data_IF_334033741648
#
_entry.id   IF_334033741648
#
_cell.length_a   1.000
_cell.length_b   1.000
_cell.length_c   1.000
_cell.angle_alpha   90.00
_cell.angle_beta   90.00
_cell.angle_gamma   90.00
#
_symmetry.space_group_name_H-M   'P 1'
#
loop_
_entity.id
_entity.type
_entity.pdbx_description
1 polymer ?
#
# COMPACT_ATOMS: atom_id res chain seq x y z
N UNK A 1 13.61 9.10 21.95
CA UNK A 1 12.93 7.89 22.78
C UNK A 1 11.44 9.10 22.76
N UNK A 2 10.28 8.64 22.06
CA UNK A 2 9.31 9.53 22.47
C UNK A 2 8.38 10.35 23.65
N UNK A 3 8.91 8.99 24.81
CA UNK A 3 8.09 9.14 26.51
C UNK A 3 9.24 10.25 26.97
N UNK A 4 10.53 10.06 26.92
CA UNK A 4 11.78 11.22 27.36
C UNK A 4 11.42 12.23 26.96
N UNK A 5 10.88 12.75 25.57
CA UNK A 5 10.52 14.16 24.75
C UNK A 5 9.26 14.44 25.51
N UNK A 6 8.56 13.49 25.64
CA UNK A 6 7.31 14.15 26.50
C UNK A 6 7.13 14.19 27.53
N UNK A 7 7.68 13.75 28.38
CA UNK A 7 8.01 13.64 29.52
C UNK A 7 8.56 15.73 30.20
N UNK A 8 9.48 15.35 29.10
CA UNK A 8 10.04 17.37 29.43
C UNK A 8 9.49 18.15 29.24
N UNK A 9 8.42 18.10 27.88
CA UNK A 9 7.22 18.79 27.56
C UNK A 9 6.40 18.54 28.86
N UNK A 10 6.15 17.67 29.60
CA UNK A 10 4.78 17.66 30.75
C UNK A 10 5.24 18.77 31.87
N UNK A 11 6.75 18.04 32.18
CA UNK A 11 7.33 19.52 33.01
C UNK A 11 6.94 20.28 33.16
N UNK A 12 7.70 21.15 31.71
CA UNK A 12 7.44 22.51 31.21
C UNK A 12 6.11 22.38 31.32
N UNK A 13 5.15 22.34 31.33
CA UNK A 13 3.28 22.17 30.68
C UNK A 13 3.14 22.92 32.69
N UNK A 14 3.49 22.01 33.51
CA UNK A 14 2.85 21.79 34.63
C UNK A 14 3.94 22.72 35.45
N UNK A 15 5.04 23.88 35.02
CA UNK A 15 5.59 24.29 35.92
C UNK A 15 6.85 23.87 36.59
N UNK A 16 6.60 22.34 36.36
CA UNK A 16 7.73 21.94 37.66
C UNK A 16 9.11 22.54 37.29
N UNK A 17 9.85 22.47 39.22
CA UNK A 17 11.04 22.66 39.41
C UNK A 17 11.99 22.88 38.10
N UNK A 18 12.69 23.79 37.48
CA UNK A 18 13.70 23.98 36.79
C UNK A 18 13.41 23.75 35.56
N UNK A 19 12.18 23.31 34.95
CA UNK A 19 11.83 23.16 33.75
C UNK A 19 11.90 24.42 33.00
N UNK A 20 11.61 25.59 33.30
CA UNK A 20 12.11 26.60 32.43
C UNK A 20 13.03 26.97 31.21
N UNK A 21 14.21 26.21 32.28
CA UNK A 21 15.49 26.05 31.35
C UNK A 21 15.08 25.26 30.15
N UNK A 22 14.18 24.66 29.67
CA UNK A 22 14.01 24.11 27.93
C UNK A 22 13.65 24.97 27.22
N UNK A 23 12.92 26.23 27.57
CA UNK A 23 12.25 27.18 26.94
C UNK A 23 13.07 27.30 25.14
N UNK A 24 14.67 27.52 25.52
CA UNK A 24 14.93 28.25 24.01
C UNK A 24 15.15 27.05 23.30
N UNK A 25 14.89 25.50 23.94
CA UNK A 25 14.51 24.59 23.34
C UNK A 25 13.55 23.77 23.25
N UNK A 26 12.55 24.50 22.98
CA UNK A 26 10.88 24.13 22.86
C UNK A 26 10.89 23.47 21.13
N UNK A 27 11.44 23.99 20.50
CA UNK A 27 11.16 23.99 19.09
C UNK A 27 11.93 22.84 18.74
N UNK A 28 12.87 22.48 18.91
CA UNK A 28 13.74 21.37 18.92
C UNK A 28 13.54 20.08 19.88
N UNK A 29 12.41 20.29 21.04
CA UNK A 29 12.13 19.48 21.68
C UNK A 29 10.34 18.57 20.90
N UNK A 30 10.17 19.70 20.34
CA UNK A 30 8.76 19.82 20.04
C UNK A 30 8.70 18.79 18.69
N UNK A 31 9.75 19.26 17.50
CA UNK A 31 10.12 18.84 16.57
C UNK A 31 10.89 17.17 16.67
N UNK A 32 12.04 17.07 17.58
CA UNK A 32 12.23 15.85 17.41
C UNK A 32 11.03 15.14 18.65
N UNK A 33 10.18 15.11 18.93
CA UNK A 33 9.38 14.47 20.25
C UNK A 33 7.93 14.24 18.67
N UNK A 34 7.73 14.73 17.64
CA UNK A 34 7.07 14.39 16.90
C UNK A 34 7.91 13.25 15.76
N UNK A 35 9.23 13.53 15.43
CA UNK A 35 9.89 12.57 14.91
C UNK A 35 9.78 11.36 15.45
N UNK A 36 9.70 11.12 16.93
CA UNK A 36 10.12 9.73 17.47
C UNK A 36 8.81 8.88 17.27
N UNK A 37 7.63 10.33 17.75
CA UNK A 37 6.43 9.51 17.08
C UNK A 37 6.39 8.53 15.66
N UNK A 38 6.76 9.56 14.93
CA UNK A 38 7.17 8.96 13.54
C UNK A 38 7.24 7.44 13.11
N UNK A 39 8.61 7.84 14.30
CA UNK A 39 9.54 6.40 14.44
C UNK A 39 8.49 4.95 14.67
N UNK A 40 7.46 5.18 15.42
CA UNK A 40 6.70 4.14 16.47
C UNK A 40 6.03 4.06 15.54
N UNK A 41 4.79 5.15 14.82
CA UNK A 41 3.98 4.88 13.96
C UNK A 41 4.39 4.34 12.97
N UNK A 42 5.73 4.31 12.16
CA UNK A 42 6.64 3.46 10.87
C UNK A 42 6.69 2.21 11.68
N UNK A 43 6.94 1.55 12.71
CA UNK A 43 6.89 -0.15 13.46
C UNK A 43 5.55 -0.11 13.56
N UNK A 44 4.35 0.47 13.77
CA UNK A 44 3.04 -0.22 13.87
C UNK A 44 2.79 -0.10 12.49
N UNK A 45 2.78 0.65 11.69
CA UNK A 45 2.64 0.62 10.41
C UNK A 45 3.09 -0.69 9.34
N UNK A 46 4.36 -1.06 9.46
CA UNK A 46 4.86 -2.03 9.15
C UNK A 46 4.68 -3.42 9.89
N UNK A 47 3.92 -3.36 11.06
CA UNK A 47 3.39 -4.60 11.74
C UNK A 47 1.63 -4.32 11.25
N UNK A 48 1.05 -3.57 10.56
CA UNK A 48 0.16 -3.31 10.35
C UNK A 48 -0.52 -3.42 11.75
N UNK A 49 0.02 -3.01 12.80
CA UNK A 49 -0.75 -2.86 13.88
C UNK A 49 -1.59 -1.91 14.41
N UNK A 50 -3.12 -2.27 14.61
CA UNK A 50 -3.65 -0.95 15.53
C UNK A 50 -2.46 0.12 16.53
N UNK A 51 -2.88 1.47 16.19
CA UNK A 51 -1.99 2.26 16.97
C UNK A 51 -2.20 2.58 18.22
N UNK A 52 -1.74 2.88 19.41
CA UNK A 52 -1.94 3.16 20.73
C UNK A 52 -2.77 4.77 20.87
N UNK A 53 -4.06 4.71 21.01
CA UNK A 53 -4.69 6.22 21.14
C UNK A 53 -3.75 7.51 22.34
N UNK A 54 -2.92 7.22 22.56
CA UNK A 54 -1.60 7.66 23.66
C UNK A 54 -0.82 8.14 22.49
N UNK A 55 -0.51 7.94 21.63
CA UNK A 55 1.04 8.42 20.76
C UNK A 55 -0.35 9.43 19.69
N UNK A 56 -1.39 9.77 19.01
CA UNK A 56 -2.34 10.90 18.46
C UNK A 56 -2.35 12.26 19.64
N UNK A 57 -2.67 11.44 20.98
CA UNK A 57 -2.40 12.89 22.07
C UNK A 57 -1.09 13.18 22.02
N UNK A 58 -0.57 12.52 22.46
CA UNK A 58 0.82 13.20 22.62
C UNK A 58 1.64 13.90 20.72
N UNK A 59 0.98 13.43 20.07
CA UNK A 59 1.44 14.14 18.88
C UNK A 59 0.90 15.90 18.50
N UNK A 60 -0.54 15.68 19.12
CA UNK A 60 -1.18 16.89 19.14
C UNK A 60 -0.89 17.83 20.44
N UNK A 61 -0.32 17.39 21.65
CA UNK A 61 0.68 17.90 22.57
C UNK A 61 1.58 18.63 22.16
N UNK A 62 2.57 18.31 21.78
CA UNK A 62 3.69 18.65 20.79
C UNK A 62 2.93 20.04 19.74
N UNK A 63 2.30 19.47 18.91
CA UNK A 63 1.73 20.53 18.07
C UNK A 63 1.03 21.76 18.41
N UNK A 64 0.58 21.21 19.42
CA UNK A 64 -0.69 22.71 20.02
C UNK A 64 0.42 23.29 21.11
N UNK A 65 1.76 22.89 21.66
CA UNK A 65 2.75 23.67 22.35
C UNK A 65 3.38 24.64 20.78
N UNK A 66 3.45 24.21 20.18
CA UNK A 66 3.93 24.75 19.03
C UNK A 66 3.54 26.09 18.41
N UNK A 67 2.04 25.89 18.76
CA UNK A 67 0.98 27.02 18.35
C UNK A 67 1.04 27.73 19.40
N UNK A 68 0.80 27.40 20.70
CA UNK A 68 0.45 28.46 21.88
C UNK A 68 1.97 29.13 21.88
N UNK A 69 2.82 29.09 21.74
CA UNK A 69 4.53 29.59 21.72
C UNK A 69 5.08 30.41 20.31
N UNK A 70 3.77 30.40 19.00
CA UNK A 70 4.27 31.12 18.09
C UNK A 70 5.22 30.62 17.14
N UNK A 71 5.81 28.99 17.20
CA UNK A 71 7.29 28.74 16.90
C UNK A 71 6.76 27.29 16.21
N UNK A 72 4.99 27.63 15.39
CA UNK A 72 5.27 26.13 14.58
C UNK A 72 6.25 26.18 13.45
N UNK A 73 6.26 27.21 12.87
CA UNK A 73 7.03 27.66 11.16
C UNK A 73 8.71 27.70 11.90
N UNK A 74 9.43 27.84 12.97
CA UNK A 74 10.24 28.32 12.99
C UNK A 74 11.59 27.43 12.84
N UNK A 75 12.16 27.24 11.80
CA UNK A 75 13.21 26.20 10.99
C UNK A 75 14.19 25.98 12.31
N UNK A 76 14.44 24.59 12.61
CA UNK A 76 15.31 24.20 13.59
C UNK A 76 15.98 23.54 13.14
N UNK A 77 17.59 23.22 13.84
CA UNK A 77 18.72 22.17 13.25
C UNK A 77 18.33 21.13 14.77
N UNK A 78 17.34 19.90 13.77
CA UNK A 78 17.10 18.92 14.86
C UNK A 78 18.21 17.80 14.72
N UNK A 79 19.22 17.83 13.82
CA UNK A 79 20.23 17.15 13.86
C UNK A 79 21.54 17.75 12.84
N UNK A 80 22.37 17.45 12.79
CA UNK A 80 23.41 17.62 11.99
C UNK A 80 23.08 17.20 10.31
N UNK A 81 23.20 18.85 9.74
CA UNK A 81 22.57 19.33 8.24
C UNK A 81 20.47 18.78 8.17
N UNK A 82 19.89 18.90 8.87
CA UNK A 82 19.02 18.33 9.34
C UNK A 82 17.73 19.57 9.75
N UNK A 83 17.25 20.16 9.28
CA UNK A 83 16.58 22.33 9.77
C UNK A 83 14.98 21.44 9.16
N UNK A 84 14.37 21.64 10.39
CA UNK A 84 13.12 21.31 10.13
C UNK A 84 12.35 22.06 10.87
N UNK A 85 10.84 22.80 10.65
CA UNK A 85 9.96 23.07 11.49
C UNK A 85 8.93 22.47 12.16
N UNK A 86 8.33 22.39 13.60
CA UNK A 86 7.34 21.40 13.78
C UNK A 86 6.12 21.54 12.48
N UNK A 87 5.79 22.41 12.29
CA UNK A 87 4.67 22.30 11.13
C UNK A 87 5.15 21.65 9.99
N UNK A 88 6.19 21.60 9.29
CA UNK A 88 6.60 20.67 8.45
C UNK A 88 6.59 18.98 9.06
N UNK A 89 7.04 18.91 10.02
CA UNK A 89 7.31 17.55 10.93
C UNK A 89 6.15 16.91 11.36
N UNK A 90 5.37 17.80 11.50
CA UNK A 90 3.79 17.38 11.58
C UNK A 90 3.03 16.79 10.11
N UNK A 91 3.03 17.85 9.37
CA UNK A 91 2.24 17.82 8.59
C UNK A 91 2.63 16.82 7.36
N UNK A 92 4.04 16.68 7.39
CA UNK A 92 4.56 15.31 6.11
C UNK A 92 4.32 13.85 7.05
N UNK A 93 4.49 14.24 8.69
CA UNK A 93 3.77 12.62 9.23
C UNK A 93 2.77 12.23 9.07
N UNK A 94 1.45 13.26 9.17
CA UNK A 94 -0.18 13.05 8.27
C UNK A 94 -0.20 12.88 7.30
N UNK A 95 0.63 13.12 6.48
CA UNK A 95 0.22 12.91 4.81
C UNK A 95 1.16 11.34 4.53
N UNK A 96 2.21 11.11 5.14
CA UNK A 96 2.86 9.78 4.78
C UNK A 96 1.55 8.80 5.72
N UNK A 97 1.65 9.21 6.96
CA UNK A 97 0.65 7.87 7.36
C UNK A 97 -0.83 7.63 6.88
N UNK A 98 -1.77 9.29 6.52
CA UNK A 98 -2.66 8.98 5.59
C UNK A 98 -2.73 8.66 4.33
N UNK A 99 -2.06 8.34 3.49
CA UNK A 99 -1.36 8.24 2.09
C UNK A 99 -1.12 6.47 2.24
N UNK A 100 -0.40 5.77 3.62
CA UNK A 100 0.41 4.46 3.49
C UNK A 100 -0.23 3.42 3.92
N UNK A 101 -0.58 4.02 5.66
CA UNK A 101 -0.68 3.04 6.75
C UNK A 101 -1.99 2.16 6.30
N UNK A 102 -1.23 0.76 6.27
CA UNK A 102 -2.37 -0.11 5.60
C UNK A 102 -2.73 -0.26 4.62
N UNK A 103 -2.20 0.19 3.35
CA UNK A 103 -2.05 0.16 1.93
C UNK A 103 -0.57 -0.71 1.41
N UNK A 104 0.59 -0.41 1.80
CA UNK A 104 1.74 -0.57 1.58
C UNK A 104 2.25 -1.62 2.50
N UNK A 105 2.85 -2.54 1.75
CA UNK A 105 4.10 -3.80 2.11
C UNK A 105 5.28 -2.91 2.76
N UNK A 106 6.17 -3.46 4.30
CA UNK A 106 7.02 -2.60 5.05
C UNK A 106 7.69 -1.89 4.13
N UNK A 107 8.35 -2.89 3.11
CA UNK A 107 9.22 -2.40 2.05
C UNK A 107 8.99 -1.12 1.27
N UNK A 108 7.70 -1.04 0.96
CA UNK A 108 6.58 0.33 0.30
C UNK A 108 6.68 1.70 1.64
N UNK A 109 6.56 1.05 2.85
CA UNK A 109 6.40 2.13 4.13
C UNK A 109 7.40 2.34 4.14
N UNK A 110 8.55 2.25 3.86
CA UNK A 110 9.90 2.28 4.35
C UNK A 110 10.06 3.45 3.09
N UNK A 111 10.19 3.44 2.28
CA UNK A 111 10.37 4.03 0.84
C UNK A 111 9.24 5.02 0.43
N UNK A 112 8.25 5.18 1.39
CA UNK A 112 6.87 6.60 0.93
C UNK A 112 7.62 7.40 2.23
N UNK A 113 8.00 6.54 3.22
CA UNK A 113 8.20 7.78 4.47
C UNK A 113 9.52 8.58 3.91
N UNK A 114 10.78 7.99 3.16
CA UNK A 114 11.92 8.53 2.71
C UNK A 114 11.34 9.51 1.66
N UNK A 115 10.04 9.38 1.03
CA UNK A 115 9.67 10.15 -0.17
C UNK A 115 9.15 11.22 0.78
N UNK A 116 8.32 11.25 1.41
CA UNK A 116 7.36 12.23 2.00
C UNK A 116 8.50 13.26 2.74
N UNK A 117 9.51 12.71 3.58
CA UNK A 117 10.53 13.48 4.09
C UNK A 117 11.23 14.23 3.23
N UNK A 118 11.54 13.89 2.30
CA UNK A 118 12.55 14.62 0.64
C UNK A 118 11.36 15.22 0.49
N UNK A 119 10.11 15.38 0.02
CA UNK A 119 9.61 16.47 -0.44
C UNK A 119 8.80 17.19 0.69
N UNK A 120 8.63 17.38 1.76
CA UNK A 120 8.18 17.71 2.84
C UNK A 120 8.15 19.27 2.96
N UNK A 121 9.37 19.96 2.55
CA UNK A 121 9.79 21.39 2.67
C UNK A 121 8.29 22.12 2.17
N UNK A 122 8.24 23.35 2.80
CA UNK A 122 6.71 23.95 2.38
C UNK A 122 6.02 23.46 2.66
N UNK A 123 5.68 22.93 3.24
CA UNK A 123 4.23 21.91 3.23
C UNK A 123 3.28 22.63 4.44
N UNK A 124 2.11 22.78 4.55
CA UNK A 124 1.50 23.51 5.10
C UNK A 124 -0.04 23.08 5.86
N UNK A 125 0.06 23.45 6.95
CA UNK A 125 -1.83 23.07 7.84
C UNK A 125 -1.67 24.37 8.06
N UNK A 126 -3.33 24.22 7.90
CA UNK A 126 -4.49 25.58 8.00
C UNK A 126 -5.20 24.90 9.23
N UNK A 127 -6.40 26.33 9.58
CA UNK A 127 -7.05 26.06 11.14
C UNK A 127 -8.12 26.36 10.34
N UNK A 128 -8.63 26.42 9.69
CA UNK A 128 -9.63 26.36 8.39
C UNK A 128 -9.72 25.62 7.09
N UNK A 129 -10.61 24.55 6.27
CA UNK A 129 -10.92 23.87 5.14
C UNK A 129 -10.65 25.17 3.99
N UNK A 130 -9.68 24.70 3.65
CA UNK A 130 -9.48 25.59 2.03
C UNK A 130 -10.08 25.13 0.78
N UNK A 131 -10.68 23.96 0.72
CA UNK A 131 -10.99 23.47 -0.70
C UNK A 131 -9.89 21.97 -0.61
N UNK A 132 -8.65 22.58 -0.74
CA UNK A 132 -7.56 21.98 -1.15
C UNK A 132 -6.70 20.79 0.01
N UNK A 133 -7.10 21.03 1.09
CA UNK A 133 -6.74 20.10 2.17
C UNK A 133 -7.40 18.37 1.81
N UNK A 134 -6.16 17.92 2.02
CA UNK A 134 -6.83 16.68 1.57
C UNK A 134 -6.83 15.69 2.84
N UNK A 135 -6.31 16.07 4.27
CA UNK A 135 -6.02 15.49 5.79
C UNK A 135 -6.94 16.53 6.56
N UNK A 136 -7.67 15.46 7.54
CA UNK A 136 -7.89 16.72 9.13
C UNK A 136 -7.59 15.72 9.99
N UNK A 137 -7.08 16.55 11.19
CA UNK A 137 -6.59 16.29 12.14
C UNK A 137 -7.70 16.62 13.43
N UNK A 138 -7.96 16.07 14.10
CA UNK A 138 -8.42 16.96 15.36
C UNK A 138 -7.55 17.23 16.45
N UNK A 139 -7.50 18.50 16.74
CA UNK A 139 -6.57 18.56 18.41
C UNK A 139 -7.19 17.88 19.36
N UNK A 140 -8.65 18.53 19.72
CA UNK A 140 -9.30 17.79 20.68
C UNK A 140 -9.61 16.51 20.60
N UNK A 141 -9.68 16.02 19.67
CA UNK A 141 -10.22 14.74 19.60
C UNK A 141 -8.56 13.42 19.20
N UNK A 142 -7.85 13.85 19.36
CA UNK A 142 -6.69 13.14 17.90
C UNK A 142 -6.75 11.73 18.04
N UNK A 143 -6.56 11.41 16.74
CA UNK A 143 -7.24 10.09 16.10
C UNK A 143 -6.48 10.10 15.25
N UNK A 144 -5.78 9.03 14.55
CA UNK A 144 -5.46 9.22 13.06
C UNK A 144 -6.26 10.54 11.94
N UNK A 145 -5.01 10.55 11.14
CA UNK A 145 -5.75 11.34 10.19
C UNK A 145 -6.63 11.28 9.17
N UNK A 146 -7.79 11.68 9.04
CA UNK A 146 -8.88 11.69 8.42
C UNK A 146 -8.88 12.04 6.85
N UNK A 147 -9.44 11.41 6.40
CA UNK A 147 -9.74 12.54 4.77
C UNK A 147 -10.60 13.62 5.03
N UNK A 148 -10.37 14.74 4.86
CA UNK A 148 -11.03 16.31 4.26
C UNK A 148 -11.65 15.85 3.78
N UNK A 149 -12.81 16.44 4.34
CA UNK A 149 -14.74 16.80 3.25
C UNK A 149 -14.76 17.96 3.37
N UNK A 150 -15.68 18.47 2.38
CA UNK A 150 -16.36 19.83 2.44
C UNK A 150 -17.68 19.31 3.50
N UNK A 151 -18.44 18.72 4.04
CA UNK A 151 -19.66 18.43 4.55
C UNK A 151 -19.34 17.86 5.75
N UNK A 152 -17.72 18.09 6.50
CA UNK A 152 -17.44 17.42 8.02
C UNK A 152 -18.18 18.43 9.00
N UNK A 153 -17.89 18.23 10.14
CA UNK A 153 -18.88 18.98 11.08
C UNK A 153 -16.96 20.04 11.33
N UNK A 154 -17.04 21.04 11.14
CA UNK A 154 -16.18 22.12 11.67
C UNK A 154 -15.88 22.66 12.83
N UNK A 155 -14.84 22.71 13.43
CA UNK A 155 -14.88 23.56 14.71
C UNK A 155 -12.62 23.79 14.98
N UNK A 156 -12.63 24.97 15.69
CA UNK A 156 -11.41 25.16 16.06
C UNK A 156 -10.22 24.41 16.10
N UNK A 157 -10.33 23.24 16.57
CA UNK A 157 -9.27 22.18 16.92
C UNK A 157 -8.66 21.51 16.02
N UNK A 158 -9.77 22.02 14.45
CA UNK A 158 -9.52 20.84 13.18
C UNK A 158 -7.87 21.15 12.79
N UNK A 159 -7.57 20.82 12.42
CA UNK A 159 -6.45 21.18 11.49
C UNK A 159 -6.09 20.67 10.22
N UNK A 160 -5.97 21.16 9.27
CA UNK A 160 -6.26 20.59 7.63
C UNK A 160 -4.81 20.83 7.30
N UNK A 161 -5.02 19.40 6.61
CA UNK A 161 -3.43 19.34 5.44
C UNK A 161 -3.17 19.29 4.63
N UNK A 162 -2.53 20.27 3.88
CA UNK A 162 -2.72 20.10 2.41
C UNK A 162 -1.26 19.46 1.51
N UNK A 163 -1.50 18.87 0.50
CA UNK A 163 0.20 18.62 -0.60
C UNK A 163 0.03 19.24 -1.60
N UNK A 164 -0.15 20.20 -2.06
CA UNK A 164 0.02 21.38 -3.34
C UNK A 164 1.61 21.29 -3.73
N UNK A 165 2.24 21.87 -2.99
CA UNK A 165 3.21 21.86 -3.16
C UNK A 165 4.08 20.53 -3.62
N UNK A 166 3.91 19.47 -2.63
CA UNK A 166 4.62 18.05 -2.62
C UNK A 166 4.29 17.78 -4.20
N UNK A 167 2.70 17.83 -4.15
CA UNK A 167 1.99 16.72 -5.62
C UNK A 167 2.90 17.52 -6.47
N UNK A 168 3.58 18.45 -6.92
CA UNK A 168 4.11 18.89 -7.84
C UNK A 168 5.88 18.24 -7.74
N UNK A 169 6.49 18.65 -6.76
CA UNK A 169 7.84 18.17 -6.18
C UNK A 169 7.61 16.32 -6.87
N UNK A 170 6.56 15.56 -6.05
CA UNK A 170 6.26 14.33 -6.79
C UNK A 170 5.83 13.66 -8.07
N UNK A 171 5.34 14.92 -8.94
CA UNK A 171 5.02 14.89 -9.98
C UNK A 171 6.96 14.60 -10.81
N UNK A 172 7.28 15.61 -10.14
CA UNK A 172 9.00 16.04 -10.67
C UNK A 172 9.85 14.67 -10.66
N UNK A 173 10.02 14.21 -9.60
CA UNK A 173 10.37 13.14 -9.11
C UNK A 173 10.20 11.62 -9.40
N UNK A 174 8.94 11.65 -10.19
CA UNK A 174 8.19 10.63 -10.78
C UNK A 174 8.88 10.43 -12.45
N UNK A 175 9.11 11.81 -13.09
CA UNK A 175 10.04 11.70 -14.52
C UNK A 175 11.03 11.54 -14.08
N UNK A 176 11.74 11.75 -12.87
CA UNK A 176 13.35 11.76 -13.35
C UNK A 176 13.19 10.23 -12.78
N UNK A 177 12.74 9.14 -11.75
CA UNK A 177 12.62 7.84 -11.45
C UNK A 177 12.02 7.05 -13.33
N UNK A 178 11.34 7.99 -14.24
CA UNK A 178 11.02 7.26 -15.28
C UNK A 178 12.13 7.30 -16.14
N UNK A 179 13.08 7.89 -15.95
CA UNK A 179 14.51 8.07 -16.89
C UNK A 179 15.63 7.02 -16.33
N UNK A 180 15.08 6.31 -15.55
CA UNK A 180 15.88 5.41 -14.14
C UNK A 180 16.70 6.02 -13.51
N UNK A 181 16.77 6.88 -12.95
CA UNK A 181 17.69 7.98 -12.16
C UNK A 181 16.85 8.05 -10.90
N UNK A 182 17.79 7.62 -9.79
CA UNK A 182 17.33 7.65 -8.32
C UNK A 182 18.18 9.03 -7.81
N UNK A 183 17.40 10.02 -7.60
CA UNK A 183 18.39 11.09 -6.95
C UNK A 183 19.05 10.81 -5.95
N UNK A 184 20.12 11.70 -5.98
CA UNK A 184 20.78 11.93 -4.74
C UNK A 184 20.59 12.44 -3.54
N UNK A 185 19.46 13.03 -3.72
CA UNK A 185 18.76 14.04 -2.52
C UNK A 185 17.72 13.23 -1.68
N UNK A 186 17.62 11.88 -2.31
CA UNK A 186 16.37 10.99 -1.80
C UNK A 186 17.54 9.91 -0.47
N UNK A 187 17.54 10.51 0.34
CA UNK A 187 18.39 9.60 1.79
C UNK A 187 17.30 8.73 2.17
N UNK A 188 17.73 7.05 1.82
CA UNK A 188 17.76 5.90 1.87
C UNK A 188 18.55 5.16 3.26
N UNK A 189 19.36 6.21 3.57
CA UNK A 189 20.00 5.13 4.62
C UNK A 189 20.73 4.34 4.41
N UNK A 190 21.43 4.38 3.03
CA UNK A 190 22.75 3.27 2.60
C UNK A 190 21.85 2.60 1.72
N UNK A 191 20.33 2.49 2.27
CA UNK A 191 19.77 1.01 1.68
C UNK A 191 20.06 0.98 0.09
N UNK A 192 19.87 0.39 -0.95
CA UNK A 192 19.73 -0.22 -2.11
C UNK A 192 18.54 -0.23 -2.71
N UNK A 193 18.12 0.43 -3.24
CA UNK A 193 16.18 0.00 -3.72
C UNK A 193 16.88 -0.01 -5.81
N UNK A 194 15.84 -0.83 -6.31
CA UNK A 194 15.65 -0.69 -7.82
C UNK A 194 14.65 0.69 -8.04
N UNK A 195 15.12 1.40 -9.17
CA UNK A 195 14.50 2.59 -9.07
C UNK A 195 13.07 2.03 -9.60
N UNK A 196 12.83 1.33 -10.31
CA UNK A 196 11.55 1.14 -10.45
C UNK A 196 10.39 0.51 -9.37
N UNK A 197 10.95 -0.15 -7.53
CA UNK A 197 10.64 -0.14 -7.28
C UNK A 197 10.12 0.97 -6.39
N UNK A 198 10.94 2.27 -6.27
CA UNK A 198 10.69 3.48 -5.92
C UNK A 198 9.40 4.29 -6.74
N UNK A 199 9.35 4.45 -7.98
CA UNK A 199 8.57 5.20 -9.16
C UNK A 199 7.45 4.32 -9.01
N UNK A 200 7.23 3.11 -8.67
CA UNK A 200 6.29 2.08 -8.26
C UNK A 200 4.96 2.52 -7.05
N UNK A 201 6.23 2.74 -6.37
CA UNK A 201 5.56 3.96 -4.64
C UNK A 201 5.17 4.92 -4.79
N UNK A 202 6.13 6.10 -5.54
CA UNK A 202 5.94 7.10 -6.01
C UNK A 202 4.76 7.58 -6.84
N UNK A 203 4.40 6.36 -7.52
CA UNK A 203 2.71 6.32 -8.29
C UNK A 203 1.89 6.14 -7.52
N UNK A 204 1.61 5.64 -6.88
CA UNK A 204 0.60 5.02 -6.04
C UNK A 204 0.46 6.32 -4.72
N UNK A 205 1.56 6.73 -4.07
CA UNK A 205 1.43 7.67 -3.51
C UNK A 205 0.65 8.91 -4.41
N UNK A 206 0.97 9.13 -5.62
CA UNK A 206 0.68 10.38 -6.46
C UNK A 206 -0.81 10.05 -6.26
N UNK A 207 -1.04 8.65 -6.43
CA UNK A 207 -2.76 8.36 -6.88
C UNK A 207 -3.60 8.75 -5.47
N UNK A 208 -2.93 8.51 -4.15
CA UNK A 208 -2.99 8.89 -2.58
C UNK A 208 -3.26 10.26 -2.39
N UNK A 209 -2.33 10.64 -3.23
CA UNK A 209 -2.35 12.32 -3.22
C UNK A 209 -3.37 13.20 -4.33
N UNK A 210 -4.27 12.41 -5.10
CA UNK A 210 -5.55 12.84 -5.74
C UNK A 210 -6.27 14.01 -4.93
N UNK A 211 -7.12 14.79 -5.66
CA UNK A 211 -8.51 15.87 -5.04
C UNK A 211 -9.10 15.37 -6.51
N UNK A 212 -10.46 15.35 -6.19
CA UNK A 212 -11.40 14.58 -5.26
C UNK A 212 -10.60 13.45 -5.15
N UNK A 213 -10.44 12.97 -3.71
CA UNK A 213 -9.85 11.72 -3.06
C UNK A 213 -10.76 10.27 -4.36
N UNK A 214 -10.01 9.56 -4.65
CA UNK A 214 -11.08 8.36 -5.74
C UNK A 214 -11.75 7.83 -5.09
N UNK A 215 -13.18 7.92 -5.45
CA UNK A 215 -14.25 7.41 -5.17
C UNK A 215 -14.24 5.82 -5.17
N UNK A 216 -15.30 5.02 -4.12
CA UNK A 216 -15.56 3.75 -4.63
C UNK A 216 -16.58 3.61 -5.67
N UNK A 217 -16.35 2.54 -6.87
CA UNK A 217 -17.45 2.71 -7.96
C UNK A 217 -18.28 1.88 -8.03
N UNK A 218 -18.27 0.78 -6.72
CA UNK A 218 -18.78 -0.07 -7.01
C UNK A 218 -19.38 -0.34 -5.36
N UNK A 219 -20.76 -0.20 -5.05
CA UNK A 219 -21.20 -0.39 -3.20
C UNK A 219 -21.09 -1.74 -3.06
N UNK A 220 -20.85 -1.75 -1.58
CA UNK A 220 -20.24 -3.24 -0.89
C UNK A 220 -21.42 -3.67 0.02
N UNK A 221 -21.79 -5.12 0.15
CA UNK A 221 -22.65 -5.67 0.70
C UNK A 221 -22.05 -6.52 1.96
N UNK A 222 -22.80 -6.42 3.04
CA UNK A 222 -22.69 -7.18 4.36
C UNK A 222 -23.29 -8.50 3.78
N UNK A 223 -22.12 -9.39 4.04
CA UNK A 223 -22.51 -10.70 3.75
C UNK A 223 -21.37 -11.64 4.53
N UNK A 224 -22.16 -12.91 5.34
CA UNK A 224 -21.67 -13.82 5.40
C UNK A 224 -21.16 -14.95 4.30
N UNK A 225 -20.30 -15.26 4.21
CA UNK A 225 -19.77 -16.37 3.07
C UNK A 225 -18.49 -16.74 3.50
N UNK A 226 -18.85 -18.60 3.66
CA UNK A 226 -17.55 -19.09 3.71
C UNK A 226 -16.26 -19.48 2.23
N UNK A 227 -15.63 -18.88 2.42
CA UNK A 227 -14.34 -19.21 1.47
C UNK A 227 -13.36 -20.27 1.68
N UNK A 228 -13.49 -21.26 0.65
CA UNK A 228 -12.03 -22.14 0.80
C UNK A 228 -10.57 -21.20 0.08
N UNK A 229 -9.62 -20.72 0.44
CA UNK A 229 -8.82 -19.89 0.55
C UNK A 229 -7.24 -21.00 0.20
N UNK A 230 -6.68 -20.50 -0.79
CA UNK A 230 -4.79 -21.03 -1.13
C UNK A 230 -3.87 -19.41 -1.40
N UNK A 231 -3.17 -19.82 -0.60
CA UNK A 231 -2.21 -18.60 -0.16
C UNK A 231 -0.83 -19.11 -1.24
N UNK A 232 -0.97 -18.02 -2.13
CA UNK A 232 0.60 -17.98 -3.41
C UNK A 232 -0.20 -18.88 -4.66
N UNK A 233 0.77 -18.07 -5.28
CA UNK A 233 0.76 -19.13 -6.82
C UNK A 233 0.65 -20.58 -7.55
N UNK A 234 1.74 -21.08 -6.11
CA UNK A 234 2.07 -22.31 -6.17
C UNK A 234 1.05 -23.40 -5.61
N UNK A 235 0.23 -23.12 -4.92
CA UNK A 235 -0.97 -23.41 -3.91
C UNK A 235 -2.43 -23.36 -4.84
N UNK A 236 -2.65 -21.98 -5.64
CA UNK A 236 -3.55 -21.97 -6.46
C UNK A 236 -3.18 -22.93 -7.83
N UNK A 237 -1.68 -23.29 -8.29
CA UNK A 237 -2.24 -24.01 -9.04
C UNK A 237 -2.45 -25.68 -8.91
N UNK A 238 -2.29 -26.15 -8.08
CA UNK A 238 -2.48 -27.14 -7.33
C UNK A 238 -3.84 -27.34 -7.68
N UNK A 239 -4.50 -26.01 -7.40
CA UNK A 239 -6.55 -26.22 -7.28
C UNK A 239 -6.86 -26.50 -8.47
N UNK A 240 -6.12 -26.17 -9.54
CA UNK A 240 -6.76 -26.09 -11.19
C UNK A 240 -6.96 -27.15 -11.80
N UNK A 241 -6.75 -27.24 -12.90
CA UNK A 241 -7.62 -28.38 -13.89
C UNK A 241 -6.29 -29.30 -14.86
N UNK A 242 -4.77 -28.46 -14.22
CA UNK A 242 -3.74 -28.69 -14.32
C UNK A 242 -3.12 -29.48 -13.55
N UNK A 243 -3.26 -29.85 -12.19
CA UNK A 243 -2.59 -29.57 -10.66
C UNK A 243 -2.83 -31.04 -10.62
N UNK A 244 -1.26 -31.52 -10.47
CA UNK A 244 -0.86 -33.29 -10.06
C UNK A 244 -1.73 -32.59 -8.69
N UNK A 245 -2.82 -33.54 -7.89
CA UNK A 245 -2.86 -33.65 -6.38
C UNK A 245 -2.21 -34.12 -5.69
N UNK A 246 -1.36 -33.35 -5.28
CA UNK A 246 -0.17 -33.47 -4.04
C UNK A 246 -0.72 -33.25 -2.75
N UNK A 247 -1.25 -34.33 -2.55
CA UNK A 247 -1.96 -34.39 -1.33
C UNK A 247 -3.05 -32.86 -0.55
N UNK A 248 -3.86 -33.17 -0.70
CA UNK A 248 -5.31 -32.32 0.07
C UNK A 248 -4.91 -31.93 1.22
N UNK A 249 -3.79 -30.84 1.67
CA UNK A 249 -3.87 -30.10 2.51
C UNK A 249 -5.11 -29.34 2.67
N UNK A 250 -5.67 -28.83 3.94
CA UNK A 250 -7.11 -28.98 4.02
C UNK A 250 -6.91 -27.57 3.52
N UNK A 251 -7.28 -26.65 2.77
CA UNK A 251 -7.42 -25.29 2.29
C UNK A 251 -7.80 -24.48 3.53
N UNK A 252 -7.67 -23.54 3.94
CA UNK A 252 -7.88 -22.51 4.78
C UNK A 252 -9.24 -21.97 4.71
N UNK A 253 -9.97 -21.90 5.44
CA UNK A 253 -11.45 -21.39 5.45
C UNK A 253 -11.68 -19.74 6.00
N UNK A 254 -12.12 -18.63 5.29
CA UNK A 254 -12.22 -17.64 5.53
C UNK A 254 -13.81 -17.21 5.19
N UNK A 255 -14.28 -16.37 6.34
CA UNK A 255 -15.41 -15.67 6.22
C UNK A 255 -15.24 -14.30 5.70
N UNK A 256 -16.41 -14.19 4.70
CA UNK A 256 -16.43 -12.71 4.15
C UNK A 256 -17.42 -11.97 4.85
N UNK A 257 -16.68 -10.53 5.52
CA UNK A 257 -17.90 -9.77 6.28
C UNK A 257 -18.54 -8.85 4.95
N UNK A 258 -17.75 -8.19 3.95
CA UNK A 258 -18.44 -7.74 3.01
C UNK A 258 -18.02 -7.64 1.54
N UNK A 259 -18.53 -7.34 0.77
CA UNK A 259 -17.71 -7.69 -0.64
C UNK A 259 -18.56 -6.85 -1.81
N UNK A 260 -18.07 -6.67 -2.42
CA UNK A 260 -17.92 -5.62 -4.17
C UNK A 260 -17.87 -6.52 -5.14
N UNK A 261 -18.45 -5.99 -6.54
CA UNK A 261 -17.88 -6.25 -7.86
C UNK A 261 -16.27 -6.45 -7.74
N UNK A 262 -15.34 -5.86 -7.02
CA UNK A 262 -14.07 -5.89 -7.56
C UNK A 262 -13.18 -6.22 -6.20
N UNK A 263 -13.62 -6.79 -5.39
CA UNK A 263 -13.37 -7.05 -3.98
C UNK A 263 -14.36 -7.48 -2.80
N UNK A 264 -12.89 -7.80 -1.92
CA UNK A 264 -14.35 -8.69 -0.70
C UNK A 264 -13.28 -8.15 0.70
N UNK A 265 -13.90 -8.12 2.15
CA UNK A 265 -12.90 -8.26 3.25
C UNK A 265 -13.18 -9.33 3.49
N UNK A 266 -12.27 -10.31 4.59
CA UNK A 266 -12.31 -10.86 5.53
C UNK A 266 -11.44 -10.79 6.80
N UNK A 267 -11.97 -11.34 8.10
CA UNK A 267 -11.31 -11.12 9.73
C UNK A 267 -11.07 -12.50 10.09
N UNK A 268 -9.44 -12.50 9.97
CA UNK A 268 -8.90 -14.38 10.31
C UNK A 268 -8.31 -13.79 11.43
N UNK A 269 -7.80 -14.85 12.00
CA UNK A 269 -6.88 -15.15 13.15
C UNK A 269 -5.40 -14.91 12.57
N UNK A 270 -4.62 -14.07 13.05
CA UNK A 270 -3.24 -14.14 12.19
C UNK A 270 -2.27 -15.56 12.54
N UNK A 271 -2.70 -15.82 13.61
CA UNK A 271 -1.65 -17.28 13.74
C UNK A 271 -2.33 -18.59 12.69
N UNK A 272 -3.55 -18.36 12.24
CA UNK A 272 -4.20 -19.06 11.03
C UNK A 272 -3.45 -18.90 9.20
N UNK A 273 -3.34 -18.03 8.89
CA UNK A 273 -2.48 -16.78 8.13
C UNK A 273 -1.11 -16.82 8.14
N UNK A 274 -0.12 -17.89 8.22
CA UNK A 274 1.28 -17.07 7.81
C UNK A 274 1.38 -17.02 6.39
N UNK A 275 2.78 -15.54 6.31
CA UNK A 275 2.91 -15.12 5.47
C UNK A 275 2.10 -13.84 4.57
N UNK A 276 0.84 -13.92 4.94
CA UNK A 276 -0.47 -12.94 4.01
C UNK A 276 0.56 -11.61 4.73
N UNK A 277 0.17 -11.11 3.40
CA UNK A 277 1.02 -9.41 3.50
C UNK A 277 0.28 -8.89 2.18
N UNK A 278 0.55 -7.51 2.40
CA UNK A 278 0.09 -6.25 1.18
C UNK A 278 0.81 -7.06 -0.06
N UNK A 279 -0.04 -7.18 -1.26
CA UNK A 279 0.67 -7.65 -2.34
C UNK A 279 0.92 -9.48 -2.36
N UNK A 280 -0.16 -10.24 -1.39
CA UNK A 280 0.09 -11.79 -1.48
C UNK A 280 -1.08 -11.73 -2.47
N UNK A 281 -0.66 -13.26 -3.42
CA UNK A 281 -1.90 -13.56 -4.21
C UNK A 281 -2.80 -14.78 -3.60
N UNK A 282 -3.99 -14.53 -3.61
CA UNK A 282 -4.88 -15.75 -2.93
C UNK A 282 -5.87 -15.98 -4.04
N UNK A 283 -5.81 -17.29 -3.78
CA UNK A 283 -6.91 -17.71 -4.43
C UNK A 283 -8.04 -17.86 -3.74
N UNK A 284 -9.35 -17.74 -4.38
CA UNK A 284 -11.02 -17.70 -3.31
C UNK A 284 -11.63 -18.60 -4.56
N UNK A 285 -12.58 -19.71 -3.17
CA UNK A 285 -13.66 -20.33 -3.99
C UNK A 285 -14.73 -20.25 -2.89
N UNK A 286 -15.88 -19.54 -3.30
CA UNK A 286 -17.06 -19.88 -2.59
C UNK A 286 -17.48 -20.85 -2.39
N UNK A 287 -18.34 -21.72 -1.32
CA UNK A 287 -19.08 -23.17 -1.31
C UNK A 287 -19.66 -23.66 -2.31
N UNK A 288 -20.41 -22.49 -3.03
CA UNK A 288 -21.77 -22.83 -3.62
C UNK A 288 -20.95 -22.82 -5.24
N UNK A 289 -19.59 -22.89 -5.09
CA UNK A 289 -19.06 -22.46 -6.95
C UNK A 289 -18.11 -23.51 -6.82
N UNK A 290 -18.43 -24.11 -8.05
CA UNK A 290 -17.36 -25.08 -8.83
C UNK A 290 -15.44 -24.48 -8.98
N UNK A 291 -15.37 -23.40 -9.09
CA UNK A 291 -14.29 -22.90 -9.68
C UNK A 291 -13.52 -21.94 -8.69
N UNK A 292 -11.92 -21.75 -9.18
CA UNK A 292 -11.68 -20.47 -7.89
C UNK A 292 -11.32 -19.36 -8.73
N UNK A 293 -11.60 -18.61 -7.98
CA UNK A 293 -10.97 -16.79 -8.82
C UNK A 293 -9.58 -16.95 -7.69
N UNK A 294 -9.26 -15.17 -8.36
CA UNK A 294 -7.85 -14.83 -7.98
C UNK A 294 -8.05 -13.26 -7.54
N UNK A 295 -7.38 -13.22 -6.68
CA UNK A 295 -7.13 -11.57 -6.03
C UNK A 295 -5.84 -11.46 -5.62
N UNK A 296 -5.82 -9.98 -4.94
CA UNK A 296 -4.32 -9.90 -4.39
C UNK A 296 -4.94 -8.82 -3.34
N UNK A 297 -4.09 -9.19 -2.15
CA UNK A 297 -4.60 -8.28 -1.01
C UNK A 297 -4.02 -6.67 -1.23
N UNK A 298 -4.73 -5.78 -0.69
CA UNK A 298 -4.10 -4.73 -0.98
C UNK A 298 -4.69 -3.43 -0.20
N UNK A 299 -5.23 -3.92 1.27
CA UNK A 299 -4.77 -3.38 2.46
C UNK A 299 -5.11 -4.91 3.35
N UNK A 300 -4.20 -4.07 4.88
CA UNK A 300 -4.09 -4.89 5.70
C UNK A 300 -4.27 -4.52 7.02
N UNK A 301 -5.03 -4.29 8.16
CA UNK A 301 -4.80 -4.51 9.80
C UNK A 301 -4.90 -5.22 10.38
N UNK A 302 -4.71 -5.07 11.66
CA UNK A 302 -4.41 -5.86 12.88
C UNK A 302 -4.82 -5.03 14.06
N UNK A 303 -5.69 -5.64 14.77
CA UNK A 303 -6.49 -5.58 15.68
C UNK A 303 -6.08 -5.62 17.09
N UNK A 304 -6.58 -5.17 18.35
CA UNK A 304 -6.28 -6.00 19.44
C UNK A 304 -6.02 -6.86 19.87
N UNK A 305 -6.89 -7.73 19.18
CA UNK A 305 -7.53 -8.76 19.14
C UNK A 305 -6.46 -10.15 18.55
N UNK A 306 -6.00 -9.36 17.90
CA UNK A 306 -4.78 -9.79 16.83
C UNK A 306 -5.41 -10.52 16.11
N UNK A 307 -6.72 -9.80 15.15
CA UNK A 307 -7.33 -10.66 14.01
C UNK A 307 -6.98 -9.61 13.25
N UNK A 308 -6.22 -10.11 11.96
CA UNK A 308 -6.14 -9.51 10.60
C UNK A 308 -7.24 -9.43 9.92
N UNK A 309 -7.87 -7.73 9.54
CA UNK A 309 -8.45 -7.89 8.52
C UNK A 309 -7.97 -7.25 7.04
N UNK A 310 -8.43 -8.26 6.76
CA UNK A 310 -7.84 -8.25 4.85
C UNK A 310 -8.24 -7.81 3.81
N UNK A 311 -8.28 -6.64 2.76
CA UNK A 311 -8.88 -6.49 2.02
C UNK A 311 -8.12 -6.75 0.69
N UNK A 312 -8.44 -7.48 0.33
CA UNK A 312 -8.78 -8.38 -1.38
C UNK A 312 -9.26 -7.59 -2.43
N UNK A 313 -8.64 -7.44 -3.69
CA UNK A 313 -9.22 -6.86 -5.01
C UNK A 313 -9.29 -8.22 -5.45
N UNK A 314 -10.50 -8.28 -6.20
CA UNK A 314 -10.56 -9.46 -6.96
C UNK A 314 -10.17 -8.66 -8.27
N UNK A 315 -8.85 -9.68 -9.06
CA UNK A 315 -8.58 -10.11 -10.22
C UNK A 315 -9.65 -10.34 -11.38
N UNK A 316 -10.15 -11.79 -10.81
CA UNK A 316 -10.93 -12.49 -11.88
C UNK A 316 -11.70 -13.27 -10.83
N UNK A 317 -13.03 -13.49 -10.77
CA UNK A 317 -13.90 -14.47 -10.57
C UNK A 317 -13.43 -15.85 -11.01
N UNK A 318 -12.98 -16.22 -11.86
CA UNK A 318 -12.58 -17.70 -12.43
C UNK A 318 -10.99 -17.68 -12.86
N UNK A 319 -10.26 -18.53 -12.81
CA UNK A 319 -8.96 -18.81 -13.25
C UNK A 319 -8.99 -19.95 -13.69
N UNK A 320 -8.41 -20.25 -15.24
CA UNK A 320 -8.26 -21.84 -15.70
C UNK A 320 -6.65 -21.96 -15.36
N UNK A 321 -6.57 -22.99 -15.26
CA UNK A 321 -4.65 -23.97 -14.99
C UNK A 321 -4.50 -23.54 -16.60
N UNK A 322 -3.44 -23.42 -17.43
CA UNK A 322 -3.24 -23.37 -19.02
C UNK A 322 -1.64 -23.69 -18.58
N UNK A 323 -1.50 -24.94 -19.87
CA UNK A 323 0.18 -24.72 -20.35
C UNK A 323 0.55 -23.69 -21.39
N UNK A 324 1.69 -23.09 -20.94
CA UNK A 324 2.39 -22.33 -21.61
C UNK A 324 3.91 -22.45 -22.27
N UNK A 325 4.47 -22.41 -23.32
CA UNK A 325 5.45 -22.99 -23.88
C UNK A 325 6.28 -21.21 -24.47
N UNK A 326 7.28 -21.50 -24.50
CA UNK A 326 8.43 -20.48 -25.05
C UNK A 326 8.38 -20.88 -26.34
N UNK A 327 7.82 -19.91 -27.49
CA UNK A 327 8.06 -20.04 -28.59
C UNK A 327 9.10 -20.25 -29.16
N UNK A 328 10.30 -19.50 -28.49
CA UNK A 328 11.73 -19.50 -29.10
C UNK A 328 12.77 -21.26 -28.33
N UNK A 329 11.94 -21.87 -27.40
CA UNK A 329 13.04 -23.23 -27.22
C UNK A 329 12.02 -24.18 -27.35
N UNK A 330 12.54 -25.45 -27.90
CA UNK A 330 12.17 -25.99 -28.82
C UNK A 330 11.84 -27.11 -27.54
N UNK A 331 11.01 -28.37 -27.30
CA UNK A 331 10.91 -29.98 -26.54
C UNK A 331 10.42 -29.26 -24.84
N UNK A 332 10.38 -30.01 -24.17
CA UNK A 332 9.55 -29.49 -22.72
C UNK A 332 10.14 -28.19 -21.89
N UNK A 333 11.85 -28.10 -22.06
CA UNK A 333 11.79 -27.33 -21.23
C UNK A 333 11.73 -25.78 -21.54
N UNK A 334 10.85 -25.33 -22.59
CA UNK A 334 10.45 -23.90 -22.95
C UNK A 334 9.33 -24.52 -22.27
N UNK A 335 8.61 -25.20 -21.18
CA UNK A 335 7.11 -25.51 -20.71
C UNK A 335 7.25 -24.96 -19.24
N UNK A 336 5.39 -24.29 -19.11
CA UNK A 336 5.28 -23.99 -17.74
C UNK A 336 3.90 -23.72 -17.53
N UNK A 337 3.57 -23.94 -16.38
CA UNK A 337 1.99 -23.59 -16.26
C UNK A 337 1.76 -22.46 -15.67
N UNK A 338 0.36 -21.78 -16.13
CA UNK A 338 0.13 -20.56 -15.78
C UNK A 338 -1.36 -20.59 -15.37
N UNK A 339 -2.26 -19.37 -14.75
CA UNK A 339 -3.39 -19.26 -14.35
C UNK A 339 -3.85 -18.09 -15.72
N UNK A 340 -4.68 -18.28 -16.31
CA UNK A 340 -5.39 -17.85 -17.57
C UNK A 340 -6.31 -17.14 -16.27
N UNK A 341 -6.70 -15.51 -16.51
CA UNK A 341 -7.66 -15.17 -15.84
C UNK A 341 -9.03 -14.86 -16.78
N UNK A 342 -9.93 -15.68 -16.15
CA UNK A 342 -11.01 -15.44 -17.00
C UNK A 342 -11.83 -14.25 -16.70
N UNK A 343 -12.25 -13.20 -17.64
CA UNK A 343 -12.27 -11.42 -17.47
C UNK A 343 -13.49 -11.96 -19.14
N UNK A 344 -14.71 -12.18 -18.84
CA UNK A 344 -15.79 -12.22 -20.08
C UNK A 344 -16.34 -10.95 -20.29
N UNK A 345 -16.17 -9.90 -19.53
CA UNK A 345 -16.63 -8.19 -19.65
C UNK A 345 -15.50 -7.87 -20.69
N UNK A 346 -14.23 -8.68 -20.81
CA UNK A 346 -13.16 -7.83 -21.34
C UNK A 346 -13.06 -8.25 -23.24
N UNK A 347 -12.93 -7.32 -24.03
CA UNK A 347 -13.52 -7.69 -25.45
C UNK A 347 -11.98 -6.71 -26.51
N UNK A 348 -10.90 -6.98 -25.38
CA UNK A 348 -9.67 -6.22 -25.53
C UNK A 348 -8.75 -7.44 -26.75
N UNK A 349 -8.98 -8.70 -26.70
CA UNK A 349 -8.55 -9.45 -27.10
C UNK A 349 -6.56 -9.94 -26.16
N UNK A 350 -7.43 -9.87 -25.18
CA UNK A 350 -5.68 -9.84 -24.29
C UNK A 350 -5.93 -10.72 -23.26
N UNK A 351 -5.13 -11.78 -23.38
CA UNK A 351 -4.60 -12.90 -22.11
C UNK A 351 -4.19 -12.23 -20.71
N UNK A 352 -4.46 -12.34 -19.76
CA UNK A 352 -4.29 -11.98 -18.47
C UNK A 352 -3.85 -13.33 -17.61
N UNK A 353 -2.56 -13.31 -17.67
CA UNK A 353 -1.70 -14.34 -16.87
C UNK A 353 -1.13 -14.11 -15.55
N UNK A 354 -1.77 -14.76 -14.64
CA UNK A 354 -0.93 -15.19 -13.59
C UNK A 354 0.59 -16.10 -14.12
N UNK A 355 1.86 -15.93 -13.91
CA UNK A 355 2.97 -17.05 -13.48
C UNK A 355 3.74 -16.82 -12.76
N UNK A 356 4.56 -17.92 -12.29
CA UNK A 356 5.87 -17.45 -11.39
C UNK A 356 6.20 -16.59 -11.27
N UNK A 357 7.12 -15.70 -10.37
CA UNK A 357 7.90 -14.89 -10.51
C UNK A 357 8.99 -14.86 -11.28
N UNK A 358 9.37 -13.68 -11.59
CA UNK A 358 10.29 -13.47 -12.65
C UNK A 358 10.27 -14.45 -14.10
N UNK A 359 8.92 -14.89 -14.54
CA UNK A 359 8.58 -15.68 -15.39
C UNK A 359 8.28 -14.66 -16.87
N UNK A 360 7.86 -13.50 -16.58
CA UNK A 360 7.43 -12.37 -17.75
C UNK A 360 9.00 -11.89 -18.49
N UNK A 361 9.03 -11.62 -19.49
CA UNK A 361 9.93 -11.06 -20.53
C UNK A 361 8.93 -10.28 -21.38
N UNK A 362 9.55 -9.07 -21.78
CA UNK A 362 9.18 -8.59 -22.71
C UNK A 362 9.31 -8.99 -23.95
N UNK A 363 10.12 -9.83 -24.43
CA UNK A 363 10.68 -10.45 -25.62
C UNK A 363 10.03 -11.71 -26.16
N UNK A 364 9.24 -12.24 -24.86
CA UNK A 364 8.99 -13.92 -24.93
C UNK A 364 7.61 -13.85 -25.55
N UNK A 365 7.30 -14.07 -26.29
CA UNK A 365 6.07 -15.20 -26.83
C UNK A 365 5.76 -16.14 -26.39
N UNK A 366 4.60 -16.79 -26.22
CA UNK A 366 4.26 -17.58 -25.26
C UNK A 366 3.01 -18.70 -26.51
N UNK A 367 3.02 -19.81 -26.55
CA UNK A 367 2.11 -20.55 -27.40
C UNK A 367 1.08 -20.90 -26.05
N UNK A 368 0.01 -20.86 -26.35
CA UNK A 368 -1.04 -21.59 -24.84
C UNK A 368 -1.79 -22.22 -25.18
N UNK A 369 -2.77 -23.11 -24.78
CA UNK A 369 -3.27 -23.95 -25.41
C UNK A 369 -4.55 -23.68 -24.75
N UNK A 370 -5.93 -23.74 -24.64
CA UNK A 370 -7.46 -22.75 -23.93
C UNK A 370 -8.62 -23.12 -24.81
N UNK A 371 -9.03 -24.42 -24.29
CA UNK A 371 -10.74 -25.17 -24.87
C UNK A 371 -10.31 -25.31 -26.03
N UNK A 372 -9.26 -26.13 -26.59
CA UNK A 372 -8.97 -27.33 -27.46
C UNK A 372 -8.53 -26.14 -28.82
N UNK A 373 -7.88 -24.81 -28.34
CA UNK A 373 -7.46 -24.27 -29.57
C UNK A 373 -6.20 -23.16 -29.17
N UNK A 374 -5.52 -23.73 -29.69
CA UNK A 374 -4.26 -22.95 -30.11
C UNK A 374 -4.05 -21.82 -30.20
N UNK A 375 -3.31 -20.50 -29.16
CA UNK A 375 -2.80 -19.22 -29.39
C UNK A 375 -1.88 -18.90 -29.30
N UNK A 376 -1.44 -18.00 -29.92
CA UNK A 376 -0.14 -17.13 -29.86
C UNK A 376 -0.37 -16.30 -29.05
N UNK A 377 0.94 -15.92 -27.93
CA UNK A 377 0.50 -14.95 -26.62
C UNK A 377 1.52 -13.79 -26.77
N UNK A 378 1.24 -12.88 -27.45
CA UNK A 378 2.63 -11.58 -27.44
C UNK A 378 2.65 -10.49 -26.89
N UNK A 379 3.78 -10.69 -25.72
CA UNK A 379 3.61 -9.75 -24.19
C UNK A 379 3.01 -8.56 -25.11
N UNK A 380 2.63 -7.70 -23.61
CA UNK A 380 2.07 -6.36 -24.16
C UNK A 380 2.87 -5.59 -22.74
N UNK A 381 2.64 -6.30 -21.43
CA UNK A 381 3.56 -5.59 -20.29
C UNK A 381 3.33 -6.43 -18.98
N UNK A 382 4.04 -6.36 -17.67
CA UNK A 382 4.15 -6.58 -16.64
C UNK A 382 3.11 -5.22 -16.01
N UNK A 383 2.13 -6.26 -15.54
CA UNK A 383 1.11 -5.58 -14.84
C UNK A 383 1.20 -5.30 -13.20
N UNK A 384 1.79 -6.91 -12.44
CA UNK A 384 2.31 -6.63 -11.39
C UNK A 384 3.57 -7.68 -10.83
N UNK A 385 4.46 -7.43 -10.10
CA UNK A 385 4.89 -8.58 -9.46
C UNK A 385 5.13 -8.54 -8.19
N UNK A 386 4.65 -9.99 -7.38
CA UNK A 386 4.26 -10.13 -6.40
C UNK A 386 5.76 -11.02 -5.90
N UNK A 387 5.11 -11.23 -4.90
CA UNK A 387 6.50 -11.96 -3.89
C UNK A 387 6.60 -13.79 -5.07
N UNK A 388 5.31 -14.24 -5.30
CA UNK A 388 5.79 -15.40 -5.92
C UNK A 388 4.74 -15.66 -7.21
N UNK A 389 4.40 -14.62 -7.69
CA UNK A 389 3.82 -14.23 -8.95
C UNK A 389 4.38 -12.99 -9.64
N UNK A 390 3.91 -13.15 -11.19
CA UNK A 390 4.21 -12.24 -12.12
C UNK A 390 2.45 -11.82 -12.69
N UNK A 391 1.85 -11.36 -12.79
CA UNK A 391 0.24 -10.74 -13.04
C UNK A 391 0.93 -10.04 -14.92
N UNK A 392 0.90 -10.74 -15.58
CA UNK A 392 0.93 -10.06 -17.43
C UNK A 392 0.16 -10.26 -18.39
N UNK A 393 0.51 -9.01 -19.38
CA UNK A 393 -1.03 -9.02 -20.23
C UNK A 393 -0.56 -9.15 -21.70
N UNK A 394 -0.98 -10.04 -22.17
CA UNK A 394 -0.57 -10.17 -23.37
C UNK A 394 -1.57 -10.01 -24.49
N UNK A 395 -1.30 -9.93 -25.78
CA UNK A 395 -2.50 -9.73 -27.05
C UNK A 395 -2.13 -11.52 -27.33
N UNK A 396 -3.38 -12.26 -27.25
CA UNK A 396 -3.99 -13.29 -27.44
C UNK A 396 -4.14 -13.31 -29.47
N UNK A 397 -4.10 -14.30 -29.80
CA UNK A 397 -4.08 -14.85 -31.21
C UNK A 397 -4.20 -16.06 -31.40
N UNK A 398 -5.35 -16.44 -31.96
CA UNK A 398 -5.76 -17.73 -31.93
C UNK A 398 -4.90 -18.21 -33.33
N UNK A 399 -4.68 -19.46 -33.21
CA UNK A 399 -3.55 -20.21 -34.41
C UNK A 399 -4.99 -21.25 -35.16
N UNK A 400 -4.85 -21.17 -36.30
CA UNK A 400 -5.81 -21.84 -37.39
C UNK A 400 -5.06 -23.18 -37.24
N UNK A 401 -5.37 -24.29 -36.95
CA UNK A 401 -4.81 -25.59 -37.12
C UNK A 401 -4.02 -26.72 -38.14
N UNK A 402 -3.66 -25.26 -38.80
CA UNK A 402 -3.33 -25.64 -40.31
C UNK A 402 -2.18 -24.88 -40.88
N UNK A 403 -1.16 -25.32 -40.45
CA UNK A 403 0.17 -24.20 -40.99
C UNK A 403 1.54 -25.04 -40.54
N UNK A 404 1.49 -26.50 -40.31
CA UNK A 404 2.86 -27.14 -40.39
C UNK A 404 2.30 -28.66 -41.13
N UNK A 405 2.94 -28.44 -42.56
CA UNK A 405 2.46 -29.69 -43.26
C UNK A 405 3.67 -29.23 -44.45
#
# INVERSE_FOLDING_TARGET
SDYAHFDVLQRYRENAKGAAAVKPDLAVLCTRGIGAIGGLLKMAAARYAMVDPSLWRRLAAYYQMAETQEFSNESVAVYPGCNLSVNEAFAVLMLWYGCSAGNLNPVQEHIAERLFAALGKGVQVFNAYNGSALFVFDMAQPTPPMRATAEGTIHPALRYIVADNMRQLLDSMIKTLDKGILPDGLNLYGAKFETELVKDVAGRLMQSLTLPPPTRRTPRRKIKVSLKVANGFLKMLEHSDFGLNFGTEESETWEIEDISATGFRSVVQAARVDGIKIGSLVGSKPESVSHWGAGVVRRLSRDRDGALHIGVEVLSPRVIGVPLHDRAVKGPEGGQLGLFLNRPADTSGEAWLLMKQDSYTPQRSLNMELDDKAYLLLPLGLVERGDDYDLARYRMMEQDAASEA
#
